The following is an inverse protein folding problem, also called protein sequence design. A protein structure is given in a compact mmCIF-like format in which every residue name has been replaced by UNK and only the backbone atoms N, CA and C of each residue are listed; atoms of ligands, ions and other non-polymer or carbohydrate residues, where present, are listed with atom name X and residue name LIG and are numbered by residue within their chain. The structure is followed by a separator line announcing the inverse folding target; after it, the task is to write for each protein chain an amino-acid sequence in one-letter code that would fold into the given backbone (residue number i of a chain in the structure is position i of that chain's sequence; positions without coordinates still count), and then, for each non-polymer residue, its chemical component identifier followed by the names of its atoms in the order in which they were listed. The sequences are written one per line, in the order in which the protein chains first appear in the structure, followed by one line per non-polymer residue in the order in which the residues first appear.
data_IF_372566801173
#
_entry.id   IF_372566801173
#
_cell.length_a   1.000
_cell.length_b   1.000
_cell.length_c   1.000
_cell.angle_alpha   90.00
_cell.angle_beta   90.00
_cell.angle_gamma   90.00
#
_symmetry.space_group_name_H-M   'P 1'
#
loop_
_entity.id
_entity.type
_entity.pdbx_description
1 polymer ?
#
# COMPACT_ATOMS: atom_id res chain seq x y z
N UNK A 1 -35.05 -18.78 -25.20
CA UNK A 1 -34.08 -18.96 -25.14
C UNK A 1 -33.35 -19.80 -24.04
N UNK A 2 -33.24 -20.79 -24.02
CA UNK A 2 -32.51 -21.84 -23.09
C UNK A 2 -30.93 -21.52 -23.00
N UNK A 3 -30.63 -21.10 -22.19
CA UNK A 3 -29.01 -20.84 -21.88
C UNK A 3 -28.33 -22.00 -22.56
N UNK A 4 -27.29 -22.47 -22.90
CA UNK A 4 -26.34 -23.64 -23.41
C UNK A 4 -26.11 -23.50 -21.98
N UNK A 5 -25.53 -25.30 -22.11
CA UNK A 5 -24.57 -25.68 -20.43
C UNK A 5 -23.11 -24.71 -20.67
N UNK A 6 -22.73 -24.89 -21.79
CA UNK A 6 -21.36 -24.23 -22.09
C UNK A 6 -21.30 -22.71 -21.55
N UNK A 7 -22.29 -21.69 -21.32
CA UNK A 7 -22.34 -20.61 -20.71
C UNK A 7 -21.86 -20.54 -19.17
N UNK A 8 -22.76 -21.15 -18.42
CA UNK A 8 -22.99 -21.17 -17.19
C UNK A 8 -21.06 -21.77 -16.53
N UNK A 9 -20.69 -22.79 -17.30
CA UNK A 9 -19.51 -23.38 -17.35
C UNK A 9 -18.09 -22.03 -17.96
N UNK A 10 -18.22 -21.22 -18.47
CA UNK A 10 -17.28 -20.34 -18.61
C UNK A 10 -17.58 -19.17 -17.98
N UNK A 11 -18.58 -19.08 -17.47
CA UNK A 11 -18.85 -17.80 -16.49
C UNK A 11 -18.33 -18.55 -15.15
N UNK A 12 -18.13 -19.67 -14.65
CA UNK A 12 -17.48 -20.22 -13.67
C UNK A 12 -16.17 -20.04 -13.81
N UNK A 13 -15.52 -20.78 -15.10
CA UNK A 13 -14.09 -20.12 -15.31
C UNK A 13 -13.59 -18.74 -15.08
N UNK A 14 -14.29 -17.54 -15.66
CA UNK A 14 -14.19 -15.98 -15.51
C UNK A 14 -14.42 -16.00 -14.04
N UNK A 15 -15.17 -16.42 -12.89
CA UNK A 15 -15.28 -16.44 -11.74
C UNK A 15 -13.70 -16.95 -10.99
N UNK A 16 -13.50 -17.95 -11.22
CA UNK A 16 -12.40 -18.60 -11.30
C UNK A 16 -11.46 -17.68 -11.24
N UNK A 17 -11.21 -16.95 -12.50
CA UNK A 17 -9.93 -16.24 -12.93
C UNK A 17 -9.77 -14.94 -12.58
N UNK A 18 -11.02 -14.42 -12.06
CA UNK A 18 -11.30 -13.03 -11.35
C UNK A 18 -10.70 -13.49 -10.41
N UNK A 19 -11.13 -14.39 -9.16
CA UNK A 19 -10.53 -14.54 -7.81
C UNK A 19 -8.86 -14.98 -7.99
N UNK A 20 -8.50 -15.54 -8.92
CA UNK A 20 -7.25 -15.62 -9.18
C UNK A 20 -6.15 -14.15 -9.16
N UNK A 21 -6.76 -13.82 -10.00
CA UNK A 21 -6.09 -12.52 -10.49
C UNK A 21 -6.42 -11.66 -9.08
N UNK A 22 -7.26 -11.54 -8.30
CA UNK A 22 -7.72 -10.96 -7.06
C UNK A 22 -6.23 -11.15 -6.22
N UNK A 23 -6.50 -12.56 -5.59
CA UNK A 23 -6.03 -13.23 -4.79
C UNK A 23 -3.90 -12.37 -5.14
N UNK A 24 -3.95 -12.34 -6.71
CA UNK A 24 -2.31 -12.26 -6.76
C UNK A 24 -2.09 -10.85 -6.23
N UNK A 25 -3.44 -10.01 -7.25
CA UNK A 25 -2.90 -8.28 -7.01
C UNK A 25 -2.92 -8.33 -5.08
N UNK A 26 -3.95 -8.43 -4.45
CA UNK A 26 -3.54 -8.41 -2.95
C UNK A 26 -2.38 -9.17 -2.41
N UNK A 27 -1.86 -9.87 -2.90
CA UNK A 27 -0.85 -10.78 -1.83
C UNK A 27 0.97 -10.21 -2.86
N UNK A 28 0.55 -10.74 -3.52
CA UNK A 28 1.98 -10.08 -4.25
C UNK A 28 2.02 -8.31 -4.12
N UNK A 29 1.36 -7.31 -4.60
CA UNK A 29 1.24 -6.19 -4.63
C UNK A 29 0.97 -5.59 -3.05
N UNK A 30 -0.32 -5.85 -2.95
CA UNK A 30 -0.54 -4.84 -1.49
C UNK A 30 0.07 -5.54 -0.27
N UNK A 31 0.00 -6.45 0.16
CA UNK A 31 0.83 -7.07 0.97
C UNK A 31 2.45 -6.35 0.94
N UNK A 32 3.11 -6.75 -0.39
CA UNK A 32 4.50 -6.57 -0.44
C UNK A 32 4.45 -4.57 -0.28
N UNK A 33 3.71 -4.11 -0.82
CA UNK A 33 3.99 -2.88 -0.75
C UNK A 33 3.96 -2.21 0.82
N UNK A 34 3.00 -3.36 1.63
CA UNK A 34 2.59 -3.00 2.91
C UNK A 34 4.15 -3.13 3.95
N UNK A 35 4.67 -3.95 3.58
CA UNK A 35 5.72 -4.59 4.35
C UNK A 35 7.06 -3.46 3.87
N UNK A 36 6.76 -3.14 2.62
CA UNK A 36 7.80 -2.02 2.29
C UNK A 36 7.79 -0.61 2.84
N UNK A 37 6.42 -0.20 3.11
CA UNK A 37 6.37 0.75 4.00
C UNK A 37 6.53 0.91 5.29
N UNK A 38 6.25 -0.27 5.90
CA UNK A 38 6.93 -0.63 7.55
C UNK A 38 8.26 -0.55 7.73
N UNK A 39 9.20 -1.17 6.74
CA UNK A 39 10.80 -1.04 6.57
C UNK A 39 10.81 0.63 6.32
N UNK A 40 10.59 0.96 5.51
CA UNK A 40 10.89 2.97 5.39
C UNK A 40 10.74 3.37 6.87
N UNK A 41 9.57 3.19 7.31
CA UNK A 41 9.24 3.82 8.75
C UNK A 41 10.21 3.34 9.47
N UNK A 42 10.68 2.08 9.68
CA UNK A 42 11.93 1.60 10.67
C UNK A 42 12.90 2.51 10.49
N UNK A 43 13.24 1.92 9.43
CA UNK A 43 14.76 3.35 9.18
C UNK A 43 14.48 4.79 9.29
N UNK A 44 13.31 5.51 8.57
CA UNK A 44 13.22 6.51 9.17
C UNK A 44 13.31 6.71 10.49
N UNK A 45 12.70 6.05 11.23
CA UNK A 45 12.76 6.37 12.79
C UNK A 45 14.30 6.30 13.42
N UNK A 46 15.07 5.14 13.12
CA UNK A 46 16.65 4.63 13.03
C UNK A 46 17.55 6.03 12.35
N UNK A 47 17.06 6.72 11.83
CA UNK A 47 17.90 7.88 10.76
C UNK A 47 17.63 9.08 12.51
N UNK A 48 16.13 9.41 12.28
CA UNK A 48 15.93 10.23 13.59
C UNK A 48 16.75 10.34 14.58
N UNK A 49 16.46 8.89 15.05
CA UNK A 49 17.06 8.91 16.48
C UNK A 49 19.08 9.08 16.65
N UNK A 50 19.31 8.58 15.20
CA UNK A 50 20.31 8.71 15.35
C UNK A 50 21.15 9.97 15.39
N UNK A 51 20.40 11.03 14.10
CA UNK A 51 20.50 12.27 14.18
C UNK A 51 20.24 13.08 15.33
N UNK A 52 19.32 12.86 15.97
CA UNK A 52 18.81 13.31 17.51
C UNK A 52 20.24 13.52 18.62
N UNK A 53 20.66 11.89 18.25
CA UNK A 53 21.79 11.79 18.93
C UNK A 53 22.81 12.67 18.97
N UNK A 54 23.45 12.65 17.92
CA UNK A 54 24.56 13.60 17.21
C UNK A 54 24.85 14.38 17.48
N UNK A 55 22.94 15.15 17.19
CA UNK A 55 22.75 16.43 17.87
C UNK A 55 23.07 16.98 19.18
N UNK A 56 22.54 15.80 20.12
CA UNK A 56 22.54 16.27 21.30
C UNK A 56 24.09 16.63 21.80
N UNK A 57 25.39 15.38 21.14
CA UNK A 57 26.17 15.66 21.55
C UNK A 57 27.00 16.72 20.95
N UNK A 58 26.63 17.61 19.56
CA UNK A 58 27.69 18.10 19.01
C UNK A 58 27.15 19.84 19.48
N UNK A 59 26.21 19.69 19.99
CA UNK A 59 26.20 20.88 20.61
C UNK A 59 26.71 21.09 21.75
N UNK A 60 26.60 20.50 22.38
CA UNK A 60 27.32 20.85 23.74
C UNK A 60 28.76 21.33 23.17
N UNK A 61 29.61 20.63 22.31
CA UNK A 61 30.93 20.59 21.71
C UNK A 61 31.39 21.89 20.52
N UNK A 62 30.35 22.23 20.41
CA UNK A 62 30.89 22.51 18.47
C UNK A 62 30.46 24.10 18.58
N UNK A 63 31.26 25.03 18.96
CA UNK A 63 31.24 26.85 18.99
C UNK A 63 32.29 27.36 18.02
N UNK A 64 32.52 26.72 16.81
CA UNK A 64 33.65 27.53 15.55
C UNK A 64 32.70 27.09 14.03
N UNK A 65 33.52 28.10 13.12
CA UNK A 65 32.23 28.34 12.21
C UNK A 65 32.75 27.47 11.17
N UNK A 66 33.02 26.17 11.15
CA UNK A 66 32.91 25.21 10.10
C UNK A 66 31.72 24.12 10.57
N UNK A 67 31.16 24.16 11.33
CA UNK A 67 30.46 23.65 12.36
C UNK A 67 29.08 24.11 12.15
N UNK A 68 28.61 25.31 11.38
CA UNK A 68 27.45 26.03 11.29
C UNK A 68 26.93 25.39 10.16
N UNK A 69 28.02 25.25 8.53
CA UNK A 69 27.28 24.09 7.63
C UNK A 69 26.96 22.86 8.11
N UNK A 70 27.67 22.05 9.43
CA UNK A 70 27.25 20.78 9.58
C UNK A 70 26.44 20.53 9.83
N UNK A 71 25.76 21.29 11.09
CA UNK A 71 24.64 21.78 11.46
C UNK A 71 23.32 22.01 10.50
N UNK A 72 23.80 23.16 9.31
CA UNK A 72 22.41 22.58 8.43
C UNK A 72 22.55 21.55 7.68
N UNK A 73 23.43 20.59 7.79
CA UNK A 73 23.15 19.92 6.45
C UNK A 73 22.37 18.95 7.41
N UNK A 74 22.83 18.58 8.83
CA UNK A 74 22.15 17.45 9.74
C UNK A 74 20.34 17.63 9.63
N UNK A 75 20.24 19.25 10.18
CA UNK A 75 19.38 19.54 9.96
C UNK A 75 18.17 19.49 8.66
N UNK A 76 18.74 19.54 7.88
CA UNK A 76 18.21 19.16 6.09
C UNK A 76 17.97 17.07 6.24
N UNK A 77 18.94 17.22 6.74
CA UNK A 77 18.59 15.40 6.84
C UNK A 77 17.90 14.94 7.60
N UNK A 78 17.62 15.70 9.09
CA UNK A 78 16.44 15.62 9.95
C UNK A 78 14.96 15.96 9.36
N UNK A 79 14.77 16.88 8.23
CA UNK A 79 13.74 17.13 8.10
C UNK A 79 13.55 16.26 6.67
N UNK A 80 14.47 15.64 6.01
CA UNK A 80 13.84 14.69 4.88
C UNK A 80 13.53 13.64 5.84
N UNK A 81 13.95 12.84 6.50
CA UNK A 81 13.47 11.80 7.22
C UNK A 81 12.03 11.84 8.03
N UNK A 82 12.30 12.96 8.65
CA UNK A 82 10.73 12.86 9.61
C UNK A 82 9.56 12.86 8.42
N UNK A 83 9.73 14.04 6.59
CA UNK A 83 8.95 13.70 5.53
C UNK A 83 8.66 12.81 5.28
N UNK A 84 9.96 11.26 5.40
CA UNK A 84 9.70 9.99 4.72
C UNK A 84 8.84 9.68 5.99
N UNK A 85 8.92 9.78 7.00
CA UNK A 85 7.93 9.43 8.07
C UNK A 85 6.22 9.22 8.34
N UNK A 86 6.30 11.09 8.00
CA UNK A 86 4.97 11.65 7.95
C UNK A 86 4.10 10.83 6.63
N UNK A 87 4.97 10.56 5.32
CA UNK A 87 4.23 9.89 4.44
C UNK A 87 4.43 8.30 4.61
N UNK A 88 4.94 7.97 5.62
CA UNK A 88 4.94 6.54 5.98
C UNK A 88 3.43 6.42 6.65
N UNK A 89 3.67 7.27 7.67
CA UNK A 89 2.00 7.07 8.61
C UNK A 89 0.86 7.03 7.67
N UNK A 90 0.96 8.39 6.75
CA UNK A 90 -0.32 8.64 6.13
C UNK A 90 -0.59 7.32 5.23
N UNK A 91 0.37 6.50 4.61
CA UNK A 91 0.31 5.65 3.71
C UNK A 91 -0.10 4.69 4.84
N UNK A 92 0.28 4.34 5.73
CA UNK A 92 -0.46 3.37 6.93
C UNK A 92 -1.49 3.44 7.15
N UNK A 93 -2.24 5.28 6.77
CA UNK A 93 -3.42 5.50 7.56
C UNK A 93 -4.35 5.06 6.62
N UNK A 94 -4.37 5.02 5.58
CA UNK A 94 -4.66 4.23 4.43
C UNK A 94 -5.44 2.81 4.60
N UNK A 95 -4.58 2.10 4.90
CA UNK A 95 -4.76 0.82 5.30
C UNK A 95 -6.01 0.83 6.49
N UNK A 96 -5.82 1.74 7.65
CA UNK A 96 -6.55 1.29 9.01
C UNK A 96 -8.08 2.27 8.52
N UNK A 97 -8.13 3.28 8.16
CA UNK A 97 -9.42 4.40 7.70
C UNK A 97 -9.88 4.31 6.41
N UNK A 98 -9.00 3.80 5.38
CA UNK A 98 -9.41 3.32 4.05
C UNK A 98 -10.83 2.13 3.92
N UNK A 99 -12.08 2.98 3.58
CA UNK A 99 -13.46 1.92 3.42
C UNK A 99 -13.13 0.90 2.20
N UNK A 100 -11.93 1.15 1.85
CA UNK A 100 -11.48 -0.59 0.75
C UNK A 100 -11.91 -1.47 0.90
N UNK A 101 -12.50 -2.07 0.35
CA UNK A 101 -12.63 -3.56 0.36
C UNK A 101 -11.14 -4.68 -0.13
N UNK A 102 -10.12 -4.73 1.39
CA UNK A 102 -9.38 -5.61 1.36
C UNK A 102 -9.50 -6.94 1.24
N UNK A 103 -10.55 -7.58 1.18
CA UNK A 103 -11.03 -8.41 1.11
C UNK A 103 -11.87 -8.96 -0.03
N UNK A 104 -11.84 -10.24 -0.41
CA UNK A 104 -12.65 -10.76 -1.70
C UNK A 104 -14.01 -10.10 -1.74
N UNK A 105 -14.48 -9.80 -2.68
CA UNK A 105 -15.98 -9.55 -2.84
C UNK A 105 -16.90 -10.31 -2.16
N UNK A 106 -17.45 -10.31 -1.23
CA UNK A 106 -18.14 -10.71 -0.35
C UNK A 106 -19.51 -11.88 -1.19
N UNK A 107 -19.28 -12.51 -0.94
CA UNK A 107 -20.54 -13.79 -1.78
C UNK A 107 -21.83 -13.69 -0.80
N UNK A 108 -22.74 -13.33 -0.22
CA UNK A 108 -23.59 -13.73 0.57
C UNK A 108 -24.51 -14.63 -0.03
N UNK A 109 -23.56 -15.92 0.13
CA UNK A 109 -24.55 -17.44 -0.36
C UNK A 109 -25.41 -17.85 0.39
N UNK A 110 -26.20 -17.09 1.47
CA UNK A 110 -27.53 -17.41 1.85
C UNK A 110 -28.67 -16.73 0.56
N UNK A 111 -28.19 -15.23 0.40
CA UNK A 111 -29.18 -14.59 0.12
C UNK A 111 -28.80 -15.24 -1.95
N UNK A 112 -28.11 -15.54 -2.39
CA UNK A 112 -27.71 -15.84 -3.44
C UNK A 112 -28.67 -17.55 -3.55
N UNK A 113 -28.51 -18.26 -2.55
CA UNK A 113 -29.29 -19.97 -2.42
C UNK A 113 -31.02 -19.57 -2.36
N UNK A 114 -31.39 -18.53 -1.74
CA UNK A 114 -32.59 -18.40 -1.85
C UNK A 114 -33.33 -17.66 -2.78
N UNK A 115 -32.36 -16.44 -3.89
CA UNK A 115 -32.36 -16.43 -4.82
C UNK A 115 -32.96 -17.66 -6.18
N UNK A 116 -31.76 -18.49 -6.14
CA UNK A 116 -31.98 -19.87 -6.93
C UNK A 116 -33.17 -20.39 -6.74
N UNK A 117 -33.07 -20.76 -5.45
CA UNK A 117 -34.37 -21.67 -4.98
C UNK A 117 -35.69 -20.64 -5.22
N UNK A 118 -35.91 -19.68 -4.90
CA UNK A 118 -37.56 -19.15 -5.48
C UNK A 118 -37.96 -18.61 -7.03
N UNK A 119 -36.76 -18.95 -8.10
CA UNK A 119 -36.98 -18.40 -9.20
C UNK A 119 -36.92 -19.82 -10.15
N UNK A 120 -38.42 -19.47 -10.71
CA UNK A 120 -39.31 -20.24 -11.95
C UNK A 120 -37.89 -20.62 -12.89
N UNK A 121 -37.11 -20.08 -12.89
CA UNK A 121 -36.00 -20.72 -14.39
C UNK A 121 -34.24 -20.36 -13.35
N UNK A 122 -33.89 -21.61 -12.89
CA UNK A 122 -32.88 -21.65 -12.44
C UNK A 122 -31.84 -21.64 -13.20
N UNK A 123 -31.43 -21.80 -14.48
CA UNK A 123 -30.77 -21.67 -15.24
C UNK A 123 -30.22 -20.00 -15.32
N UNK A 124 -31.58 -19.19 -15.68
CA UNK A 124 -31.40 -18.17 -16.09
C UNK A 124 -31.35 -17.04 -14.81
N UNK A 125 -31.52 -17.33 -13.28
CA UNK A 125 -31.03 -17.00 -12.04
C UNK A 125 -29.51 -17.18 -11.90
N UNK A 126 -29.00 -18.73 -11.88
CA UNK A 126 -27.32 -18.56 -12.04
C UNK A 126 -26.55 -17.56 -13.06
N UNK A 127 -27.18 -17.55 -13.94
CA UNK A 127 -26.03 -16.56 -15.26
C UNK A 127 -26.16 -15.29 -14.80
N UNK A 128 -27.15 -14.91 -13.55
CA UNK A 128 -27.27 -13.43 -13.45
C UNK A 128 -26.76 -13.21 -12.41
N UNK A 129 -26.21 -14.30 -10.81
CA UNK A 129 -25.69 -13.98 -10.08
C UNK A 129 -24.38 -14.06 -10.57
N UNK A 130 -23.79 -15.45 -11.52
CA UNK A 130 -22.48 -15.61 -11.84
C UNK A 130 -22.16 -13.86 -12.48
N UNK A 131 -22.48 -13.71 -13.87
CA UNK A 131 -22.18 -12.24 -13.64
C UNK A 131 -22.23 -10.99 -12.78
N UNK A 132 -23.50 -10.79 -11.75
CA UNK A 132 -22.97 -10.03 -10.73
C UNK A 132 -21.53 -10.42 -10.11
N UNK A 133 -21.04 -11.54 -9.83
CA UNK A 133 -19.64 -12.35 -9.20
C UNK A 133 -18.84 -11.09 -9.77
N UNK A 134 -18.87 -11.60 -11.03
CA UNK A 134 -18.02 -11.35 -12.21
C UNK A 134 -17.78 -9.87 -11.56
N UNK A 135 -18.97 -8.66 -12.06
CA UNK A 135 -19.03 -7.34 -11.75
C UNK A 135 -18.29 -6.96 -10.33
N UNK A 136 -18.64 -7.95 -9.73
CA UNK A 136 -17.97 -7.67 -8.32
C UNK A 136 -16.70 -7.53 -7.94
N UNK A 137 -16.11 -8.68 -8.44
CA UNK A 137 -14.41 -9.06 -9.00
C UNK A 137 -13.81 -7.58 -9.97
N UNK A 138 -14.90 -7.48 -10.89
CA UNK A 138 -14.07 -6.39 -11.50
C UNK A 138 -14.26 -4.65 -11.05
N UNK A 139 -14.98 -4.41 -10.10
CA UNK A 139 -14.60 -3.05 -9.49
C UNK A 139 -13.93 -3.65 -8.31
N UNK A 140 -13.70 -4.88 -7.62
CA UNK A 140 -13.25 -5.12 -6.63
C UNK A 140 -11.07 -4.66 -6.89
N UNK A 141 -10.99 -5.40 -8.05
CA UNK A 141 -10.03 -5.48 -8.57
C UNK A 141 -9.47 -3.95 -9.03
N UNK A 142 -10.03 -2.86 -9.52
CA UNK A 142 -10.07 -2.04 -9.99
C UNK A 142 -10.20 -0.81 -8.89
N UNK A 143 -10.76 -1.20 -7.96
CA UNK A 143 -10.27 -0.04 -6.83
C UNK A 143 -8.81 -0.74 -6.14
N UNK A 144 -8.68 -2.24 -5.99
CA UNK A 144 -7.36 -2.39 -5.57
C UNK A 144 -6.39 -1.67 -6.12
N UNK A 145 -6.29 -2.11 -7.55
CA UNK A 145 -5.74 -1.50 -8.40
C UNK A 145 -5.19 0.09 -8.41
N UNK A 146 -6.23 0.96 -8.35
CA UNK A 146 -5.92 2.30 -8.21
C UNK A 146 -5.44 2.86 -6.60
N UNK A 147 -5.42 2.11 -5.39
CA UNK A 147 -5.31 2.11 -4.41
C UNK A 147 -3.95 1.69 -4.27
N UNK A 148 -3.16 1.05 -4.69
CA UNK A 148 -1.67 -0.03 -5.42
C UNK A 148 -0.81 1.16 -6.11
N UNK A 149 -1.74 1.84 -6.91
CA UNK A 149 -0.75 2.59 -7.50
C UNK A 149 -0.52 3.92 -6.48
N UNK A 150 -1.54 4.02 -6.07
CA UNK A 150 -1.66 5.16 -5.54
C UNK A 150 -0.50 5.48 -4.54
N UNK A 151 -0.37 4.04 -3.64
CA UNK A 151 0.81 3.84 -2.69
C UNK A 151 1.67 4.09 -2.98
N UNK A 152 1.94 3.23 -4.17
CA UNK A 152 3.12 2.81 -4.78
C UNK A 152 3.89 3.95 -5.09
N UNK A 153 3.12 5.54 -5.51
CA UNK A 153 3.88 6.39 -5.64
C UNK A 153 3.85 6.95 -4.34
N UNK A 154 3.24 7.17 -3.26
CA UNK A 154 3.96 7.78 -2.06
C UNK A 154 5.06 6.38 -1.63
N UNK A 155 4.92 5.82 -1.51
CA UNK A 155 6.23 4.75 -1.22
C UNK A 155 7.59 4.96 -1.72
N UNK A 156 7.63 5.52 -3.50
CA UNK A 156 8.86 6.13 -3.91
C UNK A 156 9.10 7.12 -3.55
N UNK A 157 8.35 8.26 -3.09
CA UNK A 157 8.60 9.73 -2.25
C UNK A 157 9.20 9.85 -1.23
N UNK A 158 8.29 8.59 -0.45
CA UNK A 158 9.33 7.50 0.73
C UNK A 158 10.86 7.27 0.94
N UNK A 159 11.10 6.42 -0.32
CA UNK A 159 12.34 5.81 -0.37
C UNK A 159 12.95 7.05 -0.81
N UNK A 160 12.76 7.86 -1.49
CA UNK A 160 13.28 8.90 -1.87
C UNK A 160 13.92 9.65 -1.22
N UNK A 161 13.19 10.37 0.30
CA UNK A 161 13.75 11.00 0.95
C UNK A 161 14.33 10.73 1.98
N UNK A 162 14.48 9.00 1.96
CA UNK A 162 15.10 8.47 2.55
C UNK A 162 16.37 8.49 2.23
N UNK A 163 16.52 7.96 1.05
CA UNK A 163 17.96 7.86 0.31
C UNK A 163 18.73 9.84 0.50
N UNK A 164 18.14 10.89 0.18
CA UNK A 164 18.25 12.05 0.74
C UNK A 164 18.67 12.17 2.17
N UNK A 165 18.09 11.61 2.87
CA UNK A 165 18.72 11.44 4.49
C UNK A 165 19.51 10.95 4.59
N UNK A 166 19.91 9.80 3.55
CA UNK A 166 21.15 9.33 4.09
C UNK A 166 22.33 9.74 3.35
N UNK A 167 22.02 10.17 2.18
CA UNK A 167 23.21 10.99 1.30
C UNK A 167 23.90 12.00 2.22
N UNK A 168 22.81 12.90 2.67
CA UNK A 168 22.83 14.13 3.23
C UNK A 168 23.60 14.05 4.93
N UNK A 169 23.32 12.65 5.23
CA UNK A 169 24.38 12.40 6.52
C UNK A 169 25.70 11.57 6.48
N UNK A 170 25.55 11.30 4.96
CA UNK A 170 27.50 11.13 4.77
C UNK A 170 27.96 11.76 4.56
N UNK A 171 27.98 13.34 3.36
CA UNK A 171 27.82 14.54 3.40
C UNK A 171 28.39 14.73 4.51
N UNK A 172 27.15 14.86 5.99
CA UNK A 172 28.00 15.79 7.20
C UNK A 172 29.04 14.91 7.63
N UNK A 173 29.51 13.77 7.51
CA UNK A 173 30.24 13.01 8.25
C UNK A 173 31.83 13.11 7.50
N UNK A 174 31.78 13.54 6.19
CA UNK A 174 32.82 14.34 5.50
C UNK A 174 33.31 15.29 5.40
N UNK A 175 32.15 16.35 6.08
CA UNK A 175 32.91 17.51 6.53
C UNK A 175 33.04 17.60 7.92
N UNK A 176 33.01 16.77 9.06
CA UNK A 176 33.04 17.00 10.17
C UNK A 176 34.56 16.17 10.72
N UNK A 177 34.92 15.20 9.62
CA UNK A 177 36.53 14.44 9.82
C UNK A 177 37.20 14.61 8.60
#
# INVERSE_FOLDING_TARGET
MQPKVDEVEELKMLVNQANGYWLHFHNHYYITQTSTVKTYLWLAVTLLGTQFYIFNNLAVNVIQNQKALALIILFVSALAALFSLVIGVSCMSMIFFGHHRTHPPYIQAGYQVDALYSSENLQHSRIMILRGICDDYDRGISELQAMINKKGIRMRIQGTSILISIATMVLFFTILF
#
